data_IF_048600429832
#
_entry.id   IF_048600429832
#
_cell.length_a   1.000
_cell.length_b   1.000
_cell.length_c   1.000
_cell.angle_alpha   90.00
_cell.angle_beta   90.00
_cell.angle_gamma   90.00
#
_symmetry.space_group_name_H-M   'P 1'
#
loop_
_entity.id
_entity.type
_entity.pdbx_description
1 polymer ?
#
# COMPACT_ATOMS: atom_id res chain seq x y z
N UNK A 1 -7.16 0.86 -13.13
CA UNK A 1 -6.06 1.45 -13.45
C UNK A 1 -4.94 0.61 -14.20
N UNK A 2 -3.88 0.12 -14.51
CA UNK A 2 -3.60 -0.69 -15.65
C UNK A 2 -2.08 -1.27 -14.58
N UNK A 3 -2.02 -2.86 -14.60
CA UNK A 3 -1.40 -3.46 -14.09
C UNK A 3 0.40 -2.98 -14.17
N UNK A 4 0.84 -3.10 -13.10
CA UNK A 4 2.30 -2.53 -13.79
C UNK A 4 3.35 -3.56 -14.70
N UNK A 5 3.91 -2.99 -15.39
CA UNK A 5 4.84 -4.04 -16.58
C UNK A 5 5.73 -4.04 -16.56
N UNK A 6 6.60 -4.78 -15.67
CA UNK A 6 8.21 -5.07 -15.13
C UNK A 6 8.81 -5.85 -16.05
N UNK A 7 9.63 -4.81 -17.12
CA UNK A 7 10.68 -5.16 -18.14
C UNK A 7 11.81 -5.53 -17.64
N UNK A 8 12.51 -5.25 -16.94
CA UNK A 8 13.74 -5.57 -16.87
C UNK A 8 14.24 -7.11 -16.83
N UNK A 9 15.38 -7.09 -17.55
CA UNK A 9 16.50 -8.73 -17.68
C UNK A 9 17.38 -9.42 -16.40
N UNK A 10 17.34 -8.50 -15.55
CA UNK A 10 18.31 -8.20 -14.34
C UNK A 10 17.88 -8.20 -13.14
N UNK A 11 18.40 -8.94 -11.94
CA UNK A 11 17.63 -8.84 -11.01
C UNK A 11 17.47 -7.28 -9.95
N UNK A 12 18.56 -6.91 -10.50
CA UNK A 12 19.16 -5.36 -9.57
C UNK A 12 17.71 -4.30 -10.54
N UNK A 13 17.53 -4.43 -11.49
CA UNK A 13 17.19 -3.92 -12.53
C UNK A 13 15.47 -3.75 -12.11
N UNK A 14 15.42 -4.97 -11.57
CA UNK A 14 13.15 -5.44 -11.40
C UNK A 14 13.30 -4.76 -10.14
N UNK A 15 13.98 -4.56 -8.89
CA UNK A 15 13.93 -3.74 -7.63
C UNK A 15 13.86 -1.98 -7.92
N UNK A 16 14.80 -2.25 -9.28
CA UNK A 16 14.78 -0.56 -9.42
C UNK A 16 13.58 0.24 -9.91
N UNK A 17 12.85 -0.81 -11.13
CA UNK A 17 11.51 -1.16 -11.54
C UNK A 17 10.58 -0.95 -10.30
N UNK A 18 10.77 -1.37 -9.08
CA UNK A 18 9.55 -2.26 -8.20
C UNK A 18 9.81 -0.62 -7.25
N UNK A 19 10.70 0.01 -7.00
CA UNK A 19 10.77 1.11 -6.32
C UNK A 19 10.12 2.37 -7.04
N UNK A 20 10.92 2.45 -8.79
CA UNK A 20 10.33 4.03 -9.19
C UNK A 20 8.79 3.63 -9.48
N UNK A 21 8.31 2.63 -9.40
CA UNK A 21 6.27 2.46 -9.49
C UNK A 21 6.12 2.77 -8.15
N UNK A 22 6.35 1.76 -7.45
CA UNK A 22 5.84 2.02 -5.95
C UNK A 22 6.09 3.93 -5.40
N UNK A 23 7.56 4.15 -5.34
CA UNK A 23 7.45 5.71 -5.70
C UNK A 23 6.33 6.95 -6.54
N UNK A 24 6.33 6.37 -7.03
CA UNK A 24 5.72 7.21 -8.79
C UNK A 24 3.82 7.19 -7.93
N UNK A 25 3.23 6.15 -7.69
CA UNK A 25 2.11 5.87 -6.71
C UNK A 25 2.08 6.33 -5.71
N UNK A 26 2.86 6.04 -5.08
CA UNK A 26 2.60 6.97 -3.72
C UNK A 26 2.93 8.50 -3.95
N UNK A 27 3.76 9.00 -4.40
CA UNK A 27 3.37 10.23 -5.41
C UNK A 27 2.42 11.03 -5.29
N UNK A 28 1.69 10.25 -6.41
CA UNK A 28 0.56 10.35 -6.91
C UNK A 28 -0.60 10.56 -5.63
N UNK A 29 -0.65 10.05 -4.77
CA UNK A 29 -1.47 9.85 -3.63
C UNK A 29 -0.96 11.07 -2.90
N UNK A 30 -0.05 11.59 -2.73
CA UNK A 30 0.14 12.54 -1.96
C UNK A 30 -0.11 13.96 -2.95
N UNK A 31 0.00 13.84 -4.06
CA UNK A 31 -0.30 15.08 -5.00
C UNK A 31 -1.93 14.65 -5.26
N UNK A 32 -2.62 13.95 -4.91
CA UNK A 32 -3.77 13.70 -5.00
C UNK A 32 -5.12 14.10 -4.07
N UNK A 33 -4.55 13.28 -2.82
CA UNK A 33 -4.92 13.53 -1.58
C UNK A 33 -4.79 14.38 -0.53
N UNK A 34 -3.81 14.21 -0.26
CA UNK A 34 -2.61 15.67 0.70
C UNK A 34 -2.87 16.88 0.13
N UNK A 35 -2.73 17.20 -1.34
CA UNK A 35 -2.47 18.46 -1.82
C UNK A 35 -3.89 19.16 -1.83
N UNK A 36 -4.92 18.61 -1.72
CA UNK A 36 -6.60 19.19 -1.60
C UNK A 36 -7.05 19.62 0.09
N UNK A 37 -5.88 18.93 0.71
CA UNK A 37 -6.26 19.14 2.26
C UNK A 37 -5.57 20.72 2.64
N UNK A 38 -4.03 21.00 1.77
CA UNK A 38 -3.53 22.13 1.46
C UNK A 38 -4.63 23.12 1.59
N UNK A 39 -5.23 23.50 0.53
CA UNK A 39 -5.82 24.47 0.37
C UNK A 39 -7.29 24.69 0.84
N UNK A 40 -7.64 23.48 1.27
CA UNK A 40 -8.88 23.18 2.10
C UNK A 40 -9.62 24.45 2.40
N UNK A 41 -9.02 26.02 2.85
CA UNK A 41 -9.66 26.73 3.29
C UNK A 41 -10.21 27.71 2.64
N UNK A 42 -9.26 27.52 1.00
CA UNK A 42 -9.45 28.47 0.14
C UNK A 42 -10.63 28.37 -1.07
N UNK A 43 -10.18 26.89 -1.24
CA UNK A 43 -11.62 25.88 -2.31
C UNK A 43 -11.96 25.15 -1.66
N UNK A 44 -12.42 24.55 -0.60
CA UNK A 44 -13.17 22.90 0.35
C UNK A 44 -12.26 21.94 -0.51
N UNK A 45 -13.16 21.07 -0.26
CA UNK A 45 -12.86 19.55 -0.67
C UNK A 45 -13.82 19.34 -1.76
N UNK A 46 -14.23 18.68 -2.83
CA UNK A 46 -14.72 17.91 -3.93
C UNK A 46 -14.32 16.42 -4.13
N UNK A 47 -14.82 15.60 -3.41
CA UNK A 47 -14.27 14.09 -4.13
C UNK A 47 -15.11 13.28 -3.86
N UNK A 48 -14.58 12.19 -4.22
CA UNK A 48 -15.16 10.86 -4.66
C UNK A 48 -15.20 9.69 -3.67
N UNK A 49 -14.96 9.08 -2.65
CA UNK A 49 -14.59 7.85 -2.00
C UNK A 49 -14.50 6.94 -2.58
N UNK A 50 -13.20 5.85 -2.11
CA UNK A 50 -13.36 4.68 -2.99
C UNK A 50 -14.59 3.78 -2.79
N UNK A 51 -15.52 3.62 -1.88
CA UNK A 51 -17.20 3.28 -1.84
C UNK A 51 -17.70 3.75 -2.86
N UNK A 52 -17.76 4.88 -3.28
CA UNK A 52 -18.31 5.48 -4.19
C UNK A 52 -18.80 7.12 -3.46
N UNK A 53 -19.40 6.94 -2.11
CA UNK A 53 -19.51 8.47 -1.70
C UNK A 53 -18.88 9.39 -1.92
N UNK A 54 -19.76 10.46 -2.58
CA UNK A 54 -19.40 11.94 -2.70
C UNK A 54 -19.32 12.41 -1.60
N UNK A 55 -18.04 13.15 -1.66
CA UNK A 55 -18.00 14.10 -0.59
C UNK A 55 -17.62 15.73 -1.07
N UNK A 56 -18.70 16.39 -0.23
CA UNK A 56 -18.29 18.43 -0.68
C UNK A 56 -18.46 19.04 0.84
N UNK A 57 -17.32 19.24 1.03
CA UNK A 57 -17.10 20.58 2.19
C UNK A 57 -16.51 21.72 1.70
N UNK A 58 -17.19 23.14 2.15
CA UNK A 58 -16.96 24.25 1.57
C UNK A 58 -17.61 25.11 2.92
N UNK A 59 -16.73 26.29 3.02
CA UNK A 59 -17.02 27.25 4.20
C UNK A 59 -17.08 26.33 5.24
N UNK A 60 -16.60 25.49 5.60
CA UNK A 60 -16.60 24.68 7.51
C UNK A 60 -14.92 25.12 8.09
N UNK A 61 -15.45 24.86 9.15
CA UNK A 61 -13.76 24.85 9.72
C UNK A 61 -13.25 23.79 9.83
N UNK A 62 -11.80 23.34 9.92
CA UNK A 62 -10.91 22.32 10.04
C UNK A 62 -11.52 21.87 11.22
N UNK A 63 -12.65 21.52 12.17
CA UNK A 63 -13.03 20.60 13.55
C UNK A 63 -14.06 19.50 13.24
N UNK A 64 -14.29 18.93 14.36
CA UNK A 64 -14.83 17.86 14.60
C UNK A 64 -15.50 17.11 13.31
N UNK A 65 -16.50 16.69 13.03
CA UNK A 65 -16.34 15.83 11.48
C UNK A 65 -15.78 15.43 10.41
N UNK A 66 -15.22 16.97 10.00
CA UNK A 66 -14.05 17.50 9.32
C UNK A 66 -12.55 17.18 9.56
N UNK A 67 -12.26 16.79 10.70
CA UNK A 67 -11.21 16.29 11.20
C UNK A 67 -11.48 14.82 11.23
N UNK A 68 -12.36 14.69 11.76
CA UNK A 68 -12.50 13.07 11.76
C UNK A 68 -12.85 12.35 10.18
N UNK A 69 -13.27 13.11 9.47
CA UNK A 69 -13.32 12.38 8.23
C UNK A 69 -11.53 12.69 7.42
N UNK A 70 -10.69 13.36 7.48
CA UNK A 70 -9.24 13.40 7.82
C UNK A 70 -8.85 12.32 7.82
N UNK A 71 -9.07 12.19 9.19
CA UNK A 71 -8.20 10.79 9.79
C UNK A 71 -9.30 10.18 9.35
N UNK A 72 -9.86 9.86 8.40
CA UNK A 72 -11.07 8.52 8.70
C UNK A 72 -10.19 7.15 8.15
N UNK A 73 -9.91 5.99 8.70
CA UNK A 73 -9.61 5.19 7.66
C UNK A 73 -9.89 4.54 6.69
N UNK A 74 -11.33 5.25 6.35
CA UNK A 74 -11.58 4.63 4.98
C UNK A 74 -11.09 5.78 3.92
N UNK A 75 -10.54 7.19 4.05
CA UNK A 75 -10.08 8.32 3.47
C UNK A 75 -8.86 7.88 2.83
N UNK A 76 -7.90 7.83 3.78
CA UNK A 76 -6.12 7.84 2.94
C UNK A 76 -6.03 6.00 2.98
N UNK A 77 -6.02 5.53 3.88
CA UNK A 77 -5.99 3.73 3.93
C UNK A 77 -5.53 2.68 2.58
N UNK A 78 -7.47 3.31 1.70
CA UNK A 78 -7.64 2.27 0.93
C UNK A 78 -6.57 2.35 -0.50
N UNK A 79 -6.47 3.75 -1.03
CA UNK A 79 -5.44 4.04 -1.49
C UNK A 79 -4.29 3.36 -1.82
N UNK A 80 -3.85 3.00 -0.52
CA UNK A 80 -2.63 2.71 0.01
C UNK A 80 -2.65 1.34 -0.22
N UNK A 81 -4.00 0.49 -0.01
CA UNK A 81 -4.04 -1.12 -0.71
C UNK A 81 -4.24 -0.95 -1.39
N UNK A 82 -4.54 -0.29 -2.55
CA UNK A 82 -4.75 -0.68 -3.98
C UNK A 82 -3.35 -0.50 -4.61
N UNK A 83 -2.56 0.29 -4.44
CA UNK A 83 -1.05 0.66 -4.58
C UNK A 83 -0.43 -0.77 -4.30
N UNK A 84 -0.70 -0.93 -3.14
CA UNK A 84 0.24 -2.80 -2.54
C UNK A 84 -0.35 -3.75 -3.18
N UNK A 85 -1.96 -4.14 -3.66
CA UNK A 85 -2.63 -4.97 -4.54
C UNK A 85 -2.00 -4.81 -5.81
N UNK A 86 -2.31 -4.15 -6.40
CA UNK A 86 -1.42 -3.60 -7.96
C UNK A 86 -0.08 -4.25 -7.54
N UNK A 87 1.08 -3.30 -6.99
CA UNK A 87 2.55 -4.07 -7.21
C UNK A 87 2.34 -5.29 -6.54
N UNK A 88 2.01 -6.17 -5.45
CA UNK A 88 2.39 -7.24 -5.54
C UNK A 88 1.64 -7.86 -6.58
N UNK A 89 0.76 -8.04 -6.81
CA UNK A 89 0.37 -8.73 -8.54
C UNK A 89 1.29 -8.69 -9.62
N UNK A 90 1.91 -7.63 -10.21
CA UNK A 90 3.02 -7.35 -11.10
C UNK A 90 4.23 -7.80 -10.55
N UNK A 91 4.38 -8.49 -9.16
CA UNK A 91 5.94 -8.68 -8.91
C UNK A 91 5.33 -10.39 -8.95
N UNK A 92 4.35 -11.11 -8.78
CA UNK A 92 3.83 -12.08 -8.87
C UNK A 92 3.77 -12.58 -10.31
N UNK A 93 3.35 -11.84 -11.13
CA UNK A 93 3.23 -11.82 -12.69
C UNK A 93 4.71 -12.15 -13.55
N UNK A 94 5.72 -11.11 -12.83
CA UNK A 94 6.75 -10.57 -13.26
C UNK A 94 7.62 -11.85 -12.63
N UNK A 95 7.15 -12.13 -11.90
CA UNK A 95 8.52 -13.51 -11.34
C UNK A 95 8.41 -14.36 -12.20
N UNK A 96 6.62 -15.18 -12.35
CA UNK A 96 6.02 -16.07 -12.76
C UNK A 96 6.96 -16.25 -14.35
N UNK A 97 6.69 -15.30 -14.78
CA UNK A 97 6.75 -14.78 -16.24
C UNK A 97 8.36 -14.98 -16.74
N UNK A 98 9.47 -14.59 -15.64
CA UNK A 98 11.14 -14.84 -15.28
C UNK A 98 11.46 -15.85 -14.74
N UNK A 99 10.86 -16.67 -14.50
CA UNK A 99 11.13 -17.98 -13.47
C UNK A 99 11.63 -17.74 -12.29
N UNK A 100 11.17 -16.32 -11.71
CA UNK A 100 12.48 -15.59 -10.45
C UNK A 100 11.66 -16.35 -9.14
N UNK A 101 12.33 -16.09 -8.07
CA UNK A 101 11.47 -15.98 -6.45
C UNK A 101 11.01 -15.05 -6.40
N UNK A 102 9.83 -14.94 -6.12
CA UNK A 102 8.78 -13.16 -5.95
C UNK A 102 9.15 -13.06 -4.17
N UNK A 103 9.77 -13.82 -3.23
CA UNK A 103 9.64 -13.62 -2.21
C UNK A 103 10.59 -12.48 -1.97
N UNK A 104 11.88 -11.85 -2.72
CA UNK A 104 12.86 -11.04 -2.84
C UNK A 104 12.10 -9.62 -2.99
N UNK A 105 11.32 -9.60 -4.48
CA UNK A 105 10.79 -8.41 -4.80
C UNK A 105 9.35 -8.15 -3.54
N UNK A 106 8.78 -9.17 -2.60
CA UNK A 106 7.85 -9.12 -1.77
C UNK A 106 8.51 -8.26 -0.58
N UNK A 107 9.60 -8.71 -0.14
CA UNK A 107 10.64 -7.93 1.15
C UNK A 107 11.14 -6.34 0.48
N UNK A 108 11.38 -6.24 -0.87
CA UNK A 108 11.54 -4.89 -1.57
C UNK A 108 10.16 -4.32 -0.85
N UNK A 109 9.26 -4.92 -1.25
CA UNK A 109 7.95 -3.96 -1.42
C UNK A 109 7.23 -3.78 -0.10
N UNK A 110 7.46 -4.75 1.02
CA UNK A 110 7.21 -4.63 2.55
C UNK A 110 7.96 -3.15 2.83
N UNK A 111 8.99 -3.16 2.55
CA UNK A 111 10.47 -1.88 3.19
C UNK A 111 9.48 -0.75 2.79
N UNK A 112 9.18 -0.49 1.50
CA UNK A 112 9.07 0.63 0.50
C UNK A 112 7.42 1.00 1.23
N UNK A 113 6.53 -0.05 1.44
CA UNK A 113 5.24 0.55 2.03
C UNK A 113 5.37 0.70 3.64
N UNK A 114 6.21 0.39 4.50
CA UNK A 114 6.75 0.63 5.27
C UNK A 114 7.04 1.97 5.65
N UNK A 115 7.86 2.26 4.58
CA UNK A 115 8.70 3.42 4.57
C UNK A 115 7.33 5.24 3.88
N UNK A 116 7.02 4.63 3.29
CA UNK A 116 5.64 5.60 2.66
C UNK A 116 4.32 5.85 3.47
N UNK A 117 4.15 4.89 4.05
CA UNK A 117 3.20 4.94 5.26
C UNK A 117 3.35 5.83 6.20
N UNK A 118 4.81 5.70 6.72
CA UNK A 118 5.04 6.46 7.89
C UNK A 118 5.25 7.70 6.95
N UNK A 119 5.85 8.40 6.34
CA UNK A 119 6.14 9.20 5.35
C UNK A 119 4.54 10.28 5.32
N UNK A 120 3.45 9.40 4.91
CA UNK A 120 2.15 9.51 4.34
C UNK A 120 1.63 10.19 5.76
N UNK A 121 1.62 9.34 7.41
CA UNK A 121 1.04 9.97 8.46
C UNK A 121 1.59 10.95 8.69
N UNK A 122 2.82 10.78 8.64
CA UNK A 122 3.84 12.33 9.34
C UNK A 122 3.38 13.84 8.62
N UNK A 123 2.91 13.48 7.19
CA UNK A 123 2.52 14.47 6.07
C UNK A 123 1.10 15.08 6.92
N UNK A 124 0.59 14.19 6.77
CA UNK A 124 -1.38 13.94 7.48
C UNK A 124 -0.89 14.98 8.83
N UNK A 125 -0.17 14.64 9.93
CA UNK A 125 -0.55 15.33 11.09
C UNK A 125 0.30 16.66 10.62
N UNK A 126 1.10 17.02 9.84
CA UNK A 126 1.64 18.30 9.66
C UNK A 126 0.49 19.26 9.17
N UNK A 127 -0.39 18.36 8.20
CA UNK A 127 -1.36 19.72 7.71
C UNK A 127 -2.27 19.33 8.32
N UNK A 128 -2.90 18.24 9.24
CA UNK A 128 -4.09 18.81 10.39
C UNK A 128 -3.43 20.13 11.90
N UNK A 129 -1.81 19.67 11.70
CA UNK A 129 -1.36 21.24 12.41
C UNK A 129 -1.84 22.36 12.33
N UNK A 130 -1.49 22.33 10.89
CA UNK A 130 -1.55 23.63 10.14
C UNK A 130 -3.06 24.23 9.96
N UNK A 131 -4.03 23.35 9.76
CA UNK A 131 -5.62 23.33 9.38
C UNK A 131 -6.08 23.94 10.76
N UNK A 132 -5.82 23.08 11.90
CA UNK A 132 -6.22 23.40 13.05
C UNK A 132 -5.55 24.78 13.71
N UNK A 133 -4.54 24.92 13.25
CA UNK A 133 -3.85 25.79 13.78
C UNK A 133 -4.39 27.67 12.89
N UNK A 134 -4.87 27.05 11.63
CA UNK A 134 -5.70 28.30 11.00
C UNK A 134 -4.47 29.24 9.79
N UNK A 135 -3.21 28.39 10.04
CA UNK A 135 -2.03 29.14 9.63
C UNK A 135 -0.60 29.98 10.91
N UNK A 136 -1.26 29.26 11.36
CA UNK A 136 -0.17 29.30 12.69
C UNK A 136 -0.47 27.77 13.11
N UNK A 137 0.92 26.78 13.23
CA UNK A 137 0.71 25.57 13.54
C UNK A 137 0.61 25.02 14.35
N UNK A 138 -0.26 24.11 15.30
CA UNK A 138 -0.49 23.45 16.90
C UNK A 138 0.20 22.60 16.40
N UNK A 139 0.69 22.09 18.24
CA UNK A 139 1.39 20.79 18.23
C UNK A 139 0.77 19.71 17.27
N UNK A 140 1.81 18.78 16.75
CA UNK A 140 1.32 17.54 15.70
C UNK A 140 0.78 16.57 16.39
N UNK A 141 -0.26 15.63 15.88
CA UNK A 141 -0.79 14.76 16.63
C UNK A 141 0.51 13.85 16.44
N UNK A 142 0.79 12.82 17.36
CA UNK A 142 1.46 11.72 17.58
C UNK A 142 0.58 10.74 16.47
N UNK A 143 1.33 10.45 15.35
CA UNK A 143 1.05 9.26 14.57
C UNK A 143 1.36 7.78 14.84
N UNK A 144 2.19 7.56 15.88
CA UNK A 144 3.15 6.51 15.92
C UNK A 144 2.42 4.98 15.96
N UNK A 145 0.94 5.01 16.59
CA UNK A 145 -0.09 3.87 16.86
C UNK A 145 -0.83 3.77 15.55
N UNK A 146 -0.92 4.71 14.94
CA UNK A 146 -1.75 4.74 13.47
C UNK A 146 -0.51 4.12 11.93
N UNK A 147 0.89 4.56 12.13
CA UNK A 147 1.66 4.10 11.49
C UNK A 147 1.89 2.83 11.98
N UNK A 148 2.08 2.21 13.18
CA UNK A 148 2.56 0.79 13.42
C UNK A 148 1.40 -0.45 13.23
N UNK A 149 0.06 0.13 13.40
CA UNK A 149 -1.63 -0.51 13.10
C UNK A 149 -1.47 -0.85 11.28
N UNK A 150 -0.80 0.11 10.47
CA UNK A 150 -1.50 0.13 9.15
C UNK A 150 0.22 -0.89 8.47
N UNK A 151 0.85 -0.61 8.83
CA UNK A 151 2.46 -1.29 8.87
C UNK A 151 2.30 -2.84 9.19
N UNK A 152 1.53 -2.82 10.62
CA UNK A 152 1.67 -4.28 10.72
C UNK A 152 0.46 -5.49 9.81
N UNK A 153 -0.64 -4.61 9.41
CA UNK A 153 -1.58 -5.13 8.50
C UNK A 153 -1.04 -5.62 6.83
N UNK A 154 0.33 -4.54 6.70
CA UNK A 154 0.48 -4.55 5.17
C UNK A 154 1.04 -6.39 5.67
N UNK A 155 2.33 -5.91 6.64
CA UNK A 155 2.90 -7.03 6.97
C UNK A 155 2.49 -8.75 6.94
N UNK A 156 1.19 -8.35 7.78
CA UNK A 156 0.46 -9.65 7.93
C UNK A 156 -0.21 -10.52 6.98
N UNK A 157 -0.36 -9.52 5.80
CA UNK A 157 -1.40 -9.15 4.46
C UNK A 157 0.43 -10.26 3.79
N UNK A 158 1.53 -9.94 3.88
CA UNK A 158 2.47 -10.30 2.74
C UNK A 158 2.87 -11.30 3.44
N UNK A 159 3.00 -11.66 4.58
CA UNK A 159 3.43 -13.05 5.20
C UNK A 159 1.94 -13.86 5.12
N UNK A 160 0.90 -13.92 4.91
CA UNK A 160 -0.43 -14.60 4.56
C UNK A 160 -0.33 -14.98 3.11
N UNK A 161 0.44 -14.18 1.87
CA UNK A 161 0.87 -14.38 0.70
C UNK A 161 2.07 -15.74 0.76
N UNK A 162 2.94 -15.43 1.39
CA UNK A 162 4.83 -16.33 1.52
C UNK A 162 3.67 -17.73 2.18
N UNK A 163 3.39 -17.68 3.05
CA UNK A 163 2.77 -18.88 3.69
C UNK A 163 1.56 -19.64 3.03
N UNK A 164 0.91 -19.33 2.03
CA UNK A 164 -0.35 -19.79 0.82
C UNK A 164 0.74 -21.01 -0.10
N UNK A 165 1.64 -19.76 -0.36
CA UNK A 165 2.61 -20.22 -1.71
C UNK A 165 3.04 -21.86 -1.10
N UNK A 166 4.14 -21.56 0.13
CA UNK A 166 4.96 -22.52 1.24
C UNK A 166 4.05 -23.68 0.75
N UNK A 167 2.50 -23.93 1.17
CA UNK A 167 1.50 -24.88 1.64
C UNK A 167 1.02 -25.03 0.16
N UNK A 168 1.03 -24.91 -0.53
CA UNK A 168 1.21 -25.42 -2.48
C UNK A 168 2.11 -26.04 -2.70
N UNK A 169 3.26 -25.71 -2.64
CA UNK A 169 3.97 -26.41 -2.95
C UNK A 169 4.41 -27.98 -1.94
N UNK A 170 4.17 -27.65 -0.60
CA UNK A 170 4.40 -28.47 -0.05
C UNK A 170 3.09 -29.70 -0.44
N UNK A 171 1.98 -29.10 -0.48
CA UNK A 171 0.77 -30.07 -1.29
C UNK A 171 1.43 -30.93 -2.63
N UNK A 172 1.93 -30.13 -3.07
CA UNK A 172 2.54 -30.93 -5.03
C UNK A 172 3.37 -31.91 -4.47
N UNK A 173 4.13 -31.12 -3.94
CA UNK A 173 5.50 -32.78 -2.70
C UNK A 173 4.68 -33.36 -2.51
N UNK A 174 3.95 -33.47 -1.86
CA UNK A 174 3.51 -34.45 -1.32
C UNK A 174 2.24 -35.04 -2.31
N UNK A 175 1.52 -35.04 -2.99
CA UNK A 175 0.92 -35.66 -3.79
C UNK A 175 2.10 -35.91 -4.90
N UNK A 176 3.12 -35.55 -5.09
CA UNK A 176 4.13 -36.50 -6.11
C UNK A 176 5.07 -36.75 -5.74
N UNK A 177 5.30 -37.22 -4.43
CA UNK A 177 5.76 -38.04 -3.51
C UNK A 177 5.20 -39.34 -2.89
N UNK A 178 3.47 -39.07 -3.19
CA UNK A 178 2.79 -40.60 -3.15
C UNK A 178 2.74 -41.08 -4.20
N UNK A 179 2.88 -40.55 -5.40
CA UNK A 179 2.82 -40.90 -6.95
C UNK A 179 4.33 -41.82 -7.19
N UNK A 180 5.20 -41.36 -6.64
CA UNK A 180 6.89 -41.68 -6.90
C UNK A 180 6.41 -42.89 -6.05
N UNK A 181 5.99 -43.29 -4.68
CA UNK A 181 6.32 -44.36 -4.01
C UNK A 181 5.30 -45.45 -4.40
N UNK A 182 3.89 -45.11 -4.83
CA UNK A 182 3.22 -45.93 -6.11
C UNK A 182 3.81 -46.68 -6.84
N UNK A 183 5.17 -45.99 -7.59
CA UNK A 183 6.00 -46.44 -8.94
C UNK A 183 6.80 -47.76 -8.64
N UNK A 184 7.15 -47.34 -7.23
CA UNK A 184 8.31 -48.55 -6.73
C UNK A 184 7.92 -48.97 -6.24
N UNK A 185 6.61 -49.18 -6.21
CA UNK A 185 5.90 -50.40 -5.31
C UNK A 185 5.45 -51.84 -6.28
N UNK A 186 5.41 -51.05 -7.63
CA UNK A 186 5.77 -51.80 -8.99
C UNK A 186 6.42 -52.55 -9.56
N UNK A 187 7.50 -52.39 -9.24
CA UNK A 187 9.07 -52.88 -9.54
C UNK A 187 9.43 -53.84 -8.32
#
# INVERSE_FOLDING_TARGET
>A
MSEPNFISQSKQGFYDEIECYVKDRFSSIRKKMIKKWFDFKDYGINDTLPDGTNITLSGLAFDGSVQELFWRKSYFPQYLDDIFNETLRGILSYSEKNTLNPNSGIIVLEKLCCKYIQALYEEMARIDANLRGQGKPKERIDVEDYVRAHQKEVIDRLTKYKLNKWETVCFFIKKHAVNLIKFFKFW
#
